data_IF_377835703680
#
_entry.id   IF_377835703680
#
_cell.length_a   1.000
_cell.length_b   1.000
_cell.length_c   1.000
_cell.angle_alpha   90.00
_cell.angle_beta   90.00
_cell.angle_gamma   90.00
#
_symmetry.space_group_name_H-M   'P 1'
#
loop_
_entity.id
_entity.type
_entity.pdbx_description
1 polymer ?
#
# COMPACT_ATOMS: atom_id res chain seq x y z
N UNK A 1 16.24 2.15 -0.01
CA UNK A 1 17.26 2.99 -0.28
C UNK A 1 17.62 4.09 0.20
N UNK A 2 18.56 4.48 0.16
CA UNK A 2 18.94 6.23 1.01
C UNK A 2 17.49 7.34 0.43
N UNK A 3 16.85 7.25 -0.46
CA UNK A 3 15.42 7.93 -0.95
C UNK A 3 14.12 7.42 0.52
N UNK A 4 14.41 6.35 0.45
CA UNK A 4 13.24 5.97 1.29
C UNK A 4 13.32 6.47 3.30
N UNK A 5 14.54 6.61 3.44
CA UNK A 5 15.20 6.93 4.11
C UNK A 5 14.45 8.55 4.62
N UNK A 6 14.46 9.06 3.54
CA UNK A 6 13.88 10.76 3.41
C UNK A 6 12.09 11.04 3.61
N UNK A 7 11.90 10.09 3.66
CA UNK A 7 10.44 10.11 4.33
C UNK A 7 9.99 10.41 5.29
N UNK A 8 9.21 11.42 5.92
CA UNK A 8 8.46 11.86 6.92
C UNK A 8 8.15 10.76 7.64
N UNK A 9 8.83 10.88 9.25
CA UNK A 9 8.27 9.90 9.85
C UNK A 9 6.74 9.24 10.44
N UNK A 10 6.61 10.58 10.81
CA UNK A 10 4.82 10.91 10.99
C UNK A 10 4.05 10.94 9.53
N UNK A 11 4.59 10.90 8.58
CA UNK A 11 3.85 10.43 7.46
C UNK A 11 3.14 9.59 7.19
N UNK A 12 1.34 9.57 7.60
CA UNK A 12 0.61 8.33 7.14
C UNK A 12 0.97 7.72 5.32
N UNK A 13 1.03 6.46 5.62
CA UNK A 13 1.15 5.90 4.27
C UNK A 13 0.20 4.92 4.06
N UNK A 14 -0.70 4.39 2.99
CA UNK A 14 -1.57 3.40 2.83
C UNK A 14 -0.75 2.73 1.22
N UNK A 15 -0.63 1.46 1.98
CA UNK A 15 0.01 0.46 0.50
C UNK A 15 -1.17 -0.44 0.41
N UNK A 16 -1.76 -0.33 -1.22
CA UNK A 16 -2.66 -0.74 -1.85
C UNK A 16 -2.19 -2.04 -2.80
N UNK A 17 -2.38 -2.68 -3.20
CA UNK A 17 -1.60 -3.63 -4.58
C UNK A 17 -2.63 -4.76 -4.29
N UNK A 18 -2.92 -5.59 -5.80
CA UNK A 18 -3.59 -6.99 -5.78
C UNK A 18 -2.63 -7.93 -5.68
N UNK A 19 -2.74 -8.64 -5.24
CA UNK A 19 -2.38 -10.67 -4.99
C UNK A 19 -1.52 -10.63 -6.22
N UNK A 20 -1.95 -11.14 -7.04
CA UNK A 20 -1.46 -11.37 -8.65
C UNK A 20 -1.26 -10.58 -9.37
N UNK A 21 -0.59 -9.60 -8.59
CA UNK A 21 0.30 -8.10 -9.36
C UNK A 21 2.04 -8.85 -9.67
N UNK A 22 1.80 -8.79 -10.94
CA UNK A 22 3.39 -9.42 -11.39
C UNK A 22 4.42 -8.63 -11.23
N UNK A 23 4.37 -7.06 -11.35
CA UNK A 23 4.80 -5.85 -10.84
C UNK A 23 6.16 -6.09 -9.33
N UNK A 24 4.54 -5.90 -8.47
CA UNK A 24 4.75 -6.45 -7.28
C UNK A 24 5.25 -7.87 -6.77
N UNK A 25 5.64 -8.54 -7.33
CA UNK A 25 5.80 -9.92 -7.15
C UNK A 25 5.08 -10.53 -6.46
N UNK A 26 3.82 -10.55 -6.53
CA UNK A 26 2.75 -10.92 -5.93
C UNK A 26 2.88 -10.84 -4.50
N UNK A 27 2.40 -9.39 -4.42
CA UNK A 27 3.05 -8.58 -2.96
C UNK A 27 4.23 -8.45 -2.61
N UNK A 28 5.15 -9.47 -2.76
CA UNK A 28 6.62 -9.39 -2.40
C UNK A 28 7.44 -8.53 -2.67
N UNK A 29 7.58 -7.62 -3.37
CA UNK A 29 8.12 -6.20 -3.45
C UNK A 29 7.16 -5.64 -2.51
N UNK A 30 6.16 -5.29 -2.79
CA UNK A 30 4.97 -4.34 -1.69
C UNK A 30 5.97 -4.75 -0.40
N UNK A 31 5.63 -5.76 0.14
CA UNK A 31 5.96 -6.11 1.75
C UNK A 31 7.27 -5.84 1.86
N UNK A 32 8.50 -6.20 0.61
CA UNK A 32 9.78 -5.44 1.53
C UNK A 32 10.09 -3.95 1.31
N UNK A 33 8.96 -3.09 0.85
CA UNK A 33 9.63 -1.40 0.87
C UNK A 33 8.76 -0.90 2.05
N UNK A 34 7.22 -2.06 2.36
CA UNK A 34 6.76 -1.70 4.06
C UNK A 34 7.93 -2.08 4.86
N UNK A 35 8.42 -3.22 5.13
CA UNK A 35 9.89 -3.45 6.00
C UNK A 35 10.95 -2.80 6.01
N UNK A 36 11.25 -2.20 4.95
CA UNK A 36 12.24 -0.90 4.96
C UNK A 36 11.93 0.35 5.33
N UNK A 37 10.71 0.60 5.25
CA UNK A 37 9.87 1.77 5.45
C UNK A 37 9.75 1.75 7.45
N UNK A 38 9.49 0.99 7.79
CA UNK A 38 9.22 0.64 9.56
C UNK A 38 10.53 0.48 10.17
N UNK A 39 11.79 -0.33 9.33
CA UNK A 39 12.80 -0.58 10.21
C UNK A 39 13.52 1.45 9.55
N UNK A 40 13.32 2.09 9.36
CA UNK A 40 13.44 3.54 9.25
C UNK A 40 12.97 4.55 9.92
N UNK A 41 11.75 3.71 10.43
CA UNK A 41 11.17 4.45 11.52
C UNK A 41 9.55 5.03 11.65
N UNK A 42 9.15 4.38 9.97
CA UNK A 42 8.12 4.74 9.40
C UNK A 42 7.07 3.95 9.80
N UNK A 43 6.23 4.22 11.24
CA UNK A 43 5.45 3.59 12.20
C UNK A 43 3.97 3.72 11.24
N UNK A 44 3.58 4.48 11.09
CA UNK A 44 1.97 4.93 10.79
C UNK A 44 2.12 4.55 9.17
N UNK A 45 2.18 2.75 9.12
CA UNK A 45 2.36 1.77 7.63
C UNK A 45 0.82 1.43 7.95
N UNK A 46 -0.22 1.33 6.70
CA UNK A 46 -1.32 0.65 6.65
C UNK A 46 -1.01 -0.24 5.11
N UNK A 47 -1.69 -1.48 5.27
CA UNK A 47 -1.56 -1.94 3.79
C UNK A 47 -2.86 -3.24 3.61
N UNK A 48 -3.08 -3.21 2.80
CA UNK A 48 -4.08 -3.87 1.97
C UNK A 48 -4.15 -4.50 0.50
N UNK A 49 -3.98 -6.11 0.67
CA UNK A 49 -3.77 -6.91 -0.72
C UNK A 49 -5.28 -7.33 -0.90
N UNK A 50 -5.28 -7.25 -2.03
CA UNK A 50 -6.84 -7.71 -2.65
C UNK A 50 -6.94 -8.66 -3.20
N UNK A 51 -7.57 -9.88 -2.58
CA UNK A 51 -7.05 -10.98 -3.22
C UNK A 51 -7.43 -11.09 -4.90
N UNK A 52 -6.94 -11.93 -5.76
CA UNK A 52 -6.93 -12.14 -7.25
C UNK A 52 -6.80 -10.79 -8.13
N UNK A 53 -6.75 -9.83 -7.51
CA UNK A 53 -6.71 -8.74 -8.31
C UNK A 53 -5.36 -8.29 -8.93
N UNK A 54 -5.15 -8.28 -10.05
CA UNK A 54 -3.52 -7.58 -10.79
C UNK A 54 -3.52 -5.83 -10.38
N UNK A 55 -3.09 -5.56 -11.68
CA UNK A 55 -1.99 -4.13 -11.64
C UNK A 55 -2.78 -2.80 -11.20
N UNK A 56 -3.99 -3.00 -12.04
CA UNK A 56 -5.16 -1.65 -11.91
C UNK A 56 -6.01 -1.64 -11.04
N UNK A 57 -6.14 -1.59 -10.15
CA UNK A 57 -6.76 -1.51 -8.67
C UNK A 57 -8.35 -0.88 -9.21
N UNK A 58 -8.05 -0.09 -9.55
CA UNK A 58 -9.28 1.13 -9.52
C UNK A 58 -9.84 0.83 -11.24
N UNK A 59 -9.54 -0.27 -12.04
CA UNK A 59 -10.26 -0.63 -12.71
C UNK A 59 -10.05 -2.12 -12.55
N UNK A 60 -10.45 -2.95 -11.44
CA UNK A 60 -10.52 -4.09 -11.47
C UNK A 60 -12.25 -4.21 -10.79
N UNK A 61 -12.45 -5.53 -11.04
CA UNK A 61 -14.18 -5.77 -11.05
C UNK A 61 -14.39 -5.04 -9.65
N UNK A 62 -13.44 -5.50 -8.07
CA UNK A 62 -13.55 -5.02 -7.15
C UNK A 62 -13.39 -3.83 -6.81
N UNK A 63 -13.34 -2.86 -7.97
CA UNK A 63 -12.94 -1.21 -7.79
C UNK A 63 -13.96 -0.45 -6.95
N UNK A 64 -14.95 -0.89 -6.36
CA UNK A 64 -15.69 0.08 -5.78
C UNK A 64 -15.73 -0.57 -4.37
N UNK A 65 -14.71 -1.71 -3.78
CA UNK A 65 -14.36 -2.19 -2.43
C UNK A 65 -12.87 -1.28 -2.61
N UNK A 66 -12.32 -1.45 -3.91
CA UNK A 66 -10.46 -0.40 -3.88
C UNK A 66 -11.10 0.86 -3.61
N UNK A 67 -11.78 1.90 -4.09
CA UNK A 67 -12.32 3.13 -3.85
C UNK A 67 -12.66 3.51 -2.24
N UNK A 68 -13.66 2.37 -1.61
CA UNK A 68 -14.41 2.91 -0.44
C UNK A 68 -12.93 2.57 0.47
N UNK A 69 -12.28 1.36 0.36
CA UNK A 69 -11.08 1.33 1.59
C UNK A 69 -10.43 2.62 1.63
N UNK A 70 -9.76 3.29 0.09
CA UNK A 70 -9.05 4.50 -0.07
C UNK A 70 -9.76 5.84 0.90
N UNK A 71 -10.97 5.47 0.52
CA UNK A 71 -12.26 6.66 0.60
C UNK A 71 -11.81 7.02 2.90
N UNK A 72 -12.34 5.61 3.37
CA UNK A 72 -12.01 4.86 4.70
C UNK A 72 -10.75 6.13 4.84
N UNK A 73 -9.72 5.41 3.99
CA UNK A 73 -8.15 5.44 4.97
C UNK A 73 -8.27 6.82 4.82
N UNK A 74 -8.46 7.50 3.92
CA UNK A 74 -8.66 9.45 3.82
C UNK A 74 -9.39 9.96 5.09
N UNK A 75 -10.23 9.47 5.32
CA UNK A 75 -11.56 9.73 6.35
C UNK A 75 -10.78 10.13 7.59
N UNK A 76 -10.54 8.68 8.00
CA UNK A 76 -9.12 8.51 9.03
C UNK A 76 -8.45 9.01 9.70
N UNK A 77 -7.82 9.91 8.64
CA UNK A 77 -6.60 10.85 8.63
C UNK A 77 -6.95 12.13 8.68
N UNK A 78 -8.13 12.33 8.56
CA UNK A 78 -8.94 14.53 8.60
C UNK A 78 -8.90 15.29 9.58
#
# INVERSE_FOLDING_TARGET
SENEKKIPKDLPIFFISGSLCPIGNKTRGVKAMINRLKKYGNTNVTYKFYTDARHELFNEINRDEVFNDVIEWLDSHS
#
